data_IF_974870417842
#
_entry.id   IF_974870417842
#
_cell.length_a   1.000
_cell.length_b   1.000
_cell.length_c   1.000
_cell.angle_alpha   90.00
_cell.angle_beta   90.00
_cell.angle_gamma   90.00
#
_symmetry.space_group_name_H-M   'P 1'
#
loop_
_entity.id
_entity.type
_entity.pdbx_description
1 polymer ?
#
# COMPACT_ATOMS: atom_id res chain seq x y z
N UNK A 1 12.57 -15.40 -73.47
CA UNK A 1 12.65 -14.27 -72.97
C UNK A 1 11.71 -14.39 -71.66
N UNK A 2 12.67 -14.10 -70.14
CA UNK A 2 12.60 -14.04 -69.25
C UNK A 2 11.91 -12.80 -68.47
N UNK A 3 10.72 -12.59 -68.14
CA UNK A 3 9.88 -12.00 -67.77
C UNK A 3 10.36 -11.89 -66.41
N UNK A 4 11.19 -10.52 -65.99
CA UNK A 4 12.04 -9.81 -64.20
C UNK A 4 10.28 -9.66 -63.65
N UNK A 5 10.80 -10.39 -62.55
CA UNK A 5 10.05 -10.07 -61.56
C UNK A 5 10.08 -8.12 -60.68
N UNK A 6 9.37 -7.52 -61.04
CA UNK A 6 9.73 -6.62 -60.24
C UNK A 6 8.30 -5.89 -59.75
N UNK A 7 8.45 -6.96 -58.41
CA UNK A 7 7.62 -6.80 -57.31
C UNK A 7 7.77 -5.49 -56.37
N UNK A 8 7.55 -4.18 -56.92
CA UNK A 8 7.51 -2.92 -56.18
C UNK A 8 7.63 -3.00 -54.77
N UNK A 9 8.42 -3.51 -53.59
CA UNK A 9 9.15 -3.29 -52.42
C UNK A 9 8.98 -1.73 -52.31
N UNK A 10 8.28 -0.86 -52.67
CA UNK A 10 8.33 0.13 -52.04
C UNK A 10 6.64 0.11 -51.23
N UNK A 11 6.42 -0.04 -50.30
CA UNK A 11 5.21 -0.01 -49.39
C UNK A 11 5.53 -0.37 -48.09
N UNK A 12 6.75 -0.36 -47.53
CA UNK A 12 7.15 -0.81 -46.46
C UNK A 12 8.43 0.26 -45.66
N UNK A 13 8.14 1.55 -45.59
CA UNK A 13 9.24 2.17 -45.11
C UNK A 13 8.66 3.48 -44.50
N UNK A 14 7.61 3.78 -44.17
CA UNK A 14 6.98 5.06 -43.21
C UNK A 14 6.34 4.39 -42.40
N UNK A 15 6.45 3.41 -41.08
CA UNK A 15 5.84 3.39 -39.80
C UNK A 15 7.05 3.72 -39.36
N UNK A 16 8.00 4.19 -39.30
CA UNK A 16 8.67 5.31 -38.37
C UNK A 16 7.85 6.09 -37.62
N UNK A 17 6.68 5.37 -36.75
CA UNK A 17 6.17 6.21 -36.50
C UNK A 17 6.30 7.38 -35.66
N UNK A 18 6.34 8.24 -36.33
CA UNK A 18 6.29 10.02 -35.46
C UNK A 18 5.65 10.04 -34.41
N UNK A 19 6.43 9.86 -33.02
CA UNK A 19 6.30 9.65 -31.66
C UNK A 19 5.92 11.43 -32.02
N UNK A 20 4.51 11.54 -32.00
CA UNK A 20 4.08 12.75 -32.02
C UNK A 20 4.18 13.14 -30.62
N UNK A 21 5.34 14.09 -29.94
CA UNK A 21 5.49 14.81 -28.59
C UNK A 21 4.52 15.82 -28.62
N UNK A 22 2.90 15.25 -29.09
CA UNK A 22 2.20 16.47 -27.97
C UNK A 22 1.46 16.44 -27.31
N UNK A 23 1.25 17.51 -26.24
CA UNK A 23 1.26 17.71 -25.03
C UNK A 23 -0.02 16.91 -24.76
N UNK A 24 -0.22 16.03 -23.80
CA UNK A 24 -1.72 15.94 -23.73
C UNK A 24 -2.11 16.32 -22.29
N UNK A 25 -3.32 16.93 -21.99
CA UNK A 25 -3.53 17.25 -20.84
C UNK A 25 -3.79 16.21 -20.08
N UNK A 26 -4.10 15.96 -18.35
CA UNK A 26 -4.23 15.00 -17.55
C UNK A 26 -5.76 14.40 -17.80
N UNK A 27 -6.77 15.29 -18.09
CA UNK A 27 -7.88 14.74 -18.87
C UNK A 27 -7.86 13.90 -20.01
N UNK A 28 -7.23 14.30 -20.82
CA UNK A 28 -7.22 13.61 -21.86
C UNK A 28 -6.21 11.94 -21.81
N UNK A 29 -5.34 11.96 -20.69
CA UNK A 29 -4.77 10.67 -20.31
C UNK A 29 -5.75 9.77 -19.33
N UNK A 30 -6.36 10.52 -18.42
CA UNK A 30 -7.55 9.41 -17.44
C UNK A 30 -8.97 9.67 -18.10
N UNK A 31 -9.14 9.81 -19.08
CA UNK A 31 -10.36 10.03 -20.04
C UNK A 31 -11.46 10.96 -19.48
N UNK A 32 -11.95 11.89 -19.63
CA UNK A 32 -12.88 13.17 -19.40
C UNK A 32 -14.07 12.79 -18.47
N UNK A 33 -14.58 11.57 -18.70
CA UNK A 33 -15.71 11.59 -18.02
C UNK A 33 -15.83 10.78 -16.65
N UNK A 34 -14.71 10.39 -16.55
CA UNK A 34 -14.48 9.62 -15.36
C UNK A 34 -14.46 10.18 -13.78
N UNK A 35 -15.42 9.79 -13.20
CA UNK A 35 -15.83 10.84 -11.59
C UNK A 35 -14.62 10.20 -10.88
N UNK A 36 -13.49 10.05 -10.42
CA UNK A 36 -12.99 9.88 -9.29
C UNK A 36 -12.90 9.96 -8.28
N UNK A 37 -13.89 9.10 -7.34
CA UNK A 37 -14.40 9.26 -5.95
C UNK A 37 -13.23 8.61 -5.07
N UNK A 38 -12.21 8.13 -5.12
CA UNK A 38 -11.58 7.33 -4.51
C UNK A 38 -10.10 6.94 -5.19
N UNK A 39 -9.05 7.57 -4.02
CA UNK A 39 -7.63 7.31 -4.01
C UNK A 39 -7.18 6.29 -3.56
N UNK A 40 -6.99 5.51 -3.71
CA UNK A 40 -5.90 4.13 -3.12
C UNK A 40 -4.64 4.32 -3.09
N UNK A 41 -3.91 4.59 -2.16
CA UNK A 41 -2.52 4.54 -2.15
C UNK A 41 -1.46 3.48 -1.57
N UNK A 42 -0.15 3.21 -2.19
CA UNK A 42 0.61 2.37 -2.03
C UNK A 42 1.77 2.91 -1.46
N UNK A 43 2.54 2.98 -0.76
CA UNK A 43 3.59 3.39 -0.08
C UNK A 43 5.21 2.21 -0.34
N UNK A 44 6.29 2.64 -0.19
CA UNK A 44 7.33 1.71 -0.46
C UNK A 44 7.68 0.90 0.62
N UNK A 45 7.12 0.98 2.11
CA UNK A 45 6.78 0.06 3.23
C UNK A 45 5.67 -1.22 2.98
N UNK A 46 4.96 -1.09 1.83
CA UNK A 46 3.72 -1.31 1.48
C UNK A 46 2.60 -1.26 2.20
N UNK A 47 2.32 -0.14 3.18
CA UNK A 47 1.17 0.52 3.68
C UNK A 47 0.02 0.93 2.34
N UNK A 48 -0.83 0.56 2.98
CA UNK A 48 -1.97 1.18 2.09
C UNK A 48 -2.78 2.42 2.48
N UNK A 49 -3.26 3.17 1.95
CA UNK A 49 -3.87 3.98 2.15
C UNK A 49 -5.33 4.62 1.12
N UNK A 50 -6.91 4.90 1.59
CA UNK A 50 -7.45 5.48 1.05
C UNK A 50 -8.02 6.56 1.50
N UNK A 51 -8.45 7.58 0.30
CA UNK A 51 -9.23 8.89 0.13
C UNK A 51 -10.17 8.71 -0.47
N UNK A 52 -11.38 8.97 0.38
CA UNK A 52 -12.54 9.50 -0.14
C UNK A 52 -13.25 10.58 0.02
N UNK A 53 -12.35 11.86 0.39
CA UNK A 53 -13.02 13.00 0.79
C UNK A 53 -12.72 13.81 -0.95
N UNK A 54 -13.94 14.06 -1.66
CA UNK A 54 -14.29 14.58 -2.53
C UNK A 54 -13.50 15.96 -2.60
N UNK A 55 -13.62 16.81 -1.69
CA UNK A 55 -12.95 17.81 -1.87
C UNK A 55 -11.30 17.76 -2.12
N UNK A 56 -10.45 17.22 -0.89
CA UNK A 56 -9.50 16.84 -1.71
C UNK A 56 -8.70 15.73 -2.45
N UNK A 57 -9.36 14.78 -3.00
CA UNK A 57 -9.70 14.37 -4.48
C UNK A 57 -9.25 15.33 -4.95
N UNK A 58 -10.37 16.32 -5.30
CA UNK A 58 -10.25 17.31 -6.43
C UNK A 58 -9.15 17.99 -6.45
N UNK A 59 -8.69 18.80 -5.29
CA UNK A 59 -7.22 19.05 -4.68
C UNK A 59 -5.85 18.42 -5.33
N UNK A 60 -6.12 16.73 -5.00
CA UNK A 60 -5.04 16.17 -5.96
C UNK A 60 -5.16 16.17 -7.20
N UNK A 61 -6.33 15.76 -7.44
CA UNK A 61 -6.69 16.01 -9.29
C UNK A 61 -6.17 17.41 -10.13
N UNK A 62 -6.22 18.08 -9.29
CA UNK A 62 -5.88 20.01 -9.20
C UNK A 62 -4.56 19.84 -9.99
N UNK A 63 -3.62 19.27 -9.01
CA UNK A 63 -2.09 19.49 -9.23
C UNK A 63 -1.87 18.66 -10.44
N UNK A 64 -1.74 17.97 -10.93
CA UNK A 64 -1.67 17.06 -12.91
C UNK A 64 -2.55 18.08 -13.49
N UNK A 65 -3.21 18.61 -13.26
CA UNK A 65 -4.13 19.58 -14.26
C UNK A 65 -3.20 20.72 -14.80
N UNK A 66 -2.24 21.23 -13.53
CA UNK A 66 -1.55 22.41 -13.72
C UNK A 66 -0.50 22.39 -15.01
N UNK A 67 -0.24 21.10 -15.65
CA UNK A 67 0.54 20.30 -16.55
C UNK A 67 0.12 19.98 -17.27
N UNK A 68 0.80 19.84 -18.52
CA UNK A 68 0.63 19.02 -20.02
C UNK A 68 1.95 18.20 -19.73
N UNK A 69 1.38 16.80 -20.64
CA UNK A 69 2.22 15.73 -20.67
C UNK A 69 2.99 15.30 -22.06
N UNK A 70 4.12 14.68 -21.57
CA UNK A 70 4.70 14.41 -23.23
C UNK A 70 4.88 13.14 -22.87
N UNK A 71 4.59 12.23 -23.92
CA UNK A 71 4.78 10.74 -23.84
C UNK A 71 6.48 10.72 -23.48
N UNK A 72 6.88 9.74 -22.97
CA UNK A 72 8.06 9.84 -22.93
C UNK A 72 8.68 8.21 -22.64
N UNK A 73 10.23 7.44 -23.30
CA UNK A 73 10.41 6.56 -23.27
C UNK A 73 10.24 5.51 -21.83
N UNK A 74 10.37 4.00 -21.75
CA UNK A 74 10.07 3.46 -20.43
C UNK A 74 11.81 3.97 -19.61
N UNK A 75 10.79 4.50 -18.22
CA UNK A 75 11.84 4.38 -17.33
C UNK A 75 12.25 3.67 -16.29
N UNK A 76 13.31 3.10 -15.94
CA UNK A 76 13.29 2.01 -14.94
C UNK A 76 12.98 2.28 -13.82
N UNK A 77 12.06 1.59 -13.19
CA UNK A 77 10.66 2.14 -11.84
C UNK A 77 11.86 1.65 -10.77
N UNK A 78 12.36 2.59 -10.13
CA UNK A 78 12.74 2.41 -8.35
C UNK A 78 11.52 2.12 -7.74
N UNK A 79 10.91 2.07 -6.55
CA UNK A 79 10.03 1.43 -5.94
C UNK A 79 9.76 3.28 -5.21
N UNK A 80 8.52 3.24 -5.48
CA UNK A 80 7.66 4.93 -4.98
C UNK A 80 6.63 4.43 -4.27
N UNK A 81 5.67 5.09 -3.78
CA UNK A 81 4.24 5.28 -4.06
C UNK A 81 3.65 5.25 -5.39
N UNK A 82 2.43 4.25 -4.98
CA UNK A 82 1.56 4.17 -6.45
C UNK A 82 0.13 4.85 -6.17
N UNK A 83 -0.16 5.29 -6.54
CA UNK A 83 -1.77 5.76 -6.45
C UNK A 83 -2.60 5.30 -7.61
N UNK A 84 -4.13 4.81 -7.36
CA UNK A 84 -4.65 4.02 -7.98
C UNK A 84 -6.13 5.23 -7.81
N UNK A 85 -6.51 5.29 -8.72
CA UNK A 85 -7.58 6.19 -8.83
C UNK A 85 -9.04 5.43 -9.44
N UNK A 86 -9.98 5.71 -8.41
CA UNK A 86 -11.61 4.32 -8.33
C UNK A 86 -12.64 5.50 -8.65
N UNK A 87 -13.59 4.77 -9.44
CA UNK A 87 -14.61 5.46 -9.89
C UNK A 87 -15.48 4.88 -8.68
N UNK A 88 -16.82 5.38 -9.13
CA UNK A 88 -18.04 5.24 -8.11
C UNK A 88 -18.90 3.89 -7.92
N UNK A 89 -18.34 2.90 -9.14
CA UNK A 89 -18.11 1.64 -9.28
C UNK A 89 -16.87 0.90 -8.64
N UNK A 90 -16.34 1.33 -8.27
CA UNK A 90 -14.79 0.69 -7.38
C UNK A 90 -14.08 -0.08 -8.78
N UNK A 91 -13.48 0.45 -10.23
CA UNK A 91 -13.10 0.35 -11.08
C UNK A 91 -11.99 1.44 -11.05
N UNK A 92 -11.07 0.30 -11.25
CA UNK A 92 -9.50 0.89 -11.63
C UNK A 92 -9.83 2.23 -12.53
N UNK A 93 -9.94 3.56 -12.94
CA UNK A 93 -9.65 4.37 -13.89
C UNK A 93 -8.00 4.31 -14.30
N UNK A 94 -7.68 4.19 -13.27
CA UNK A 94 -5.69 4.45 -13.63
C UNK A 94 -5.09 4.33 -12.63
N UNK A 95 -4.11 3.92 -12.39
CA UNK A 95 -2.86 3.66 -11.77
C UNK A 95 -1.92 4.88 -11.99
N UNK A 96 -0.90 5.69 -11.30
CA UNK A 96 0.07 6.69 -11.19
C UNK A 96 1.10 6.42 -10.12
N UNK A 97 2.53 6.06 -10.78
CA UNK A 97 3.64 5.98 -10.18
C UNK A 97 4.51 7.10 -10.62
N UNK A 98 4.97 7.80 -9.51
CA UNK A 98 6.13 8.77 -9.73
C UNK A 98 7.67 8.03 -10.24
N UNK A 99 8.21 7.96 -10.94
CA UNK A 99 9.46 6.92 -11.49
C UNK A 99 10.81 7.60 -11.34
N UNK A 100 10.70 8.91 -11.96
CA UNK A 100 11.46 10.08 -11.85
C UNK A 100 11.46 11.39 -11.84
N UNK A 101 11.93 12.50 -11.92
CA UNK A 101 12.02 14.04 -11.79
C UNK A 101 11.35 13.97 -12.66
N UNK A 102 9.52 14.72 -12.52
CA UNK A 102 8.50 15.39 -13.53
C UNK A 102 8.21 13.89 -14.76
N UNK A 103 9.01 12.85 -13.96
CA UNK A 103 8.45 11.73 -14.13
C UNK A 103 7.35 10.60 -14.32
N UNK A 104 5.82 10.36 -14.62
CA UNK A 104 4.85 9.54 -14.11
C UNK A 104 4.67 8.42 -14.96
N UNK A 105 4.33 7.34 -14.72
CA UNK A 105 3.83 6.01 -15.06
C UNK A 105 2.29 6.29 -14.68
N UNK A 106 1.62 6.63 -15.99
CA UNK A 106 0.25 6.37 -15.74
C UNK A 106 -0.42 5.33 -16.33
N UNK A 107 -0.88 4.49 -15.55
CA UNK A 107 -1.16 2.99 -16.22
C UNK A 107 -0.14 2.65 -16.98
N UNK A 108 0.22 1.76 -18.18
CA UNK A 108 1.39 0.89 -18.53
C UNK A 108 2.17 2.10 -19.67
N UNK A 109 2.04 3.30 -19.46
CA UNK A 109 2.07 4.70 -20.32
C UNK A 109 2.86 5.20 -19.29
N UNK A 110 4.25 5.67 -19.77
CA UNK A 110 5.37 7.00 -19.35
C UNK A 110 5.16 8.43 -19.62
N UNK A 111 4.68 8.78 -18.32
CA UNK A 111 4.59 10.55 -19.26
C UNK A 111 5.79 11.69 -18.46
N UNK A 112 6.10 12.58 -19.48
CA UNK A 112 7.08 13.80 -18.58
C UNK A 112 5.95 15.14 -18.73
N UNK A 113 5.88 15.75 -17.26
CA UNK A 113 5.23 16.87 -17.27
C UNK A 113 6.31 17.95 -17.43
N UNK A 114 5.45 18.93 -18.55
CA UNK A 114 6.34 20.04 -18.95
C UNK A 114 6.53 20.99 -18.00
N UNK A 115 6.25 21.03 -17.13
CA UNK A 115 6.29 21.57 -15.49
C UNK A 115 6.53 20.84 -14.11
N UNK A 116 7.08 21.51 -13.25
CA UNK A 116 7.68 20.70 -12.22
C UNK A 116 6.48 20.77 -11.09
N UNK A 117 5.49 19.50 -10.90
CA UNK A 117 4.63 19.25 -9.88
C UNK A 117 5.27 18.26 -9.32
N UNK A 118 6.84 17.56 -9.34
CA UNK A 118 7.33 16.98 -8.00
C UNK A 118 6.97 17.00 -6.58
N UNK A 119 7.11 18.67 -6.68
CA UNK A 119 7.18 19.28 -5.27
C UNK A 119 5.80 18.90 -4.25
N UNK A 120 4.54 19.42 -5.84
CA UNK A 120 3.63 19.70 -4.97
C UNK A 120 2.77 18.58 -4.61
N UNK A 121 2.78 17.16 -5.74
CA UNK A 121 2.55 16.01 -5.63
C UNK A 121 3.09 15.52 -4.01
N UNK A 122 4.50 15.49 -3.85
CA UNK A 122 4.58 14.90 -2.59
C UNK A 122 4.48 15.52 -1.70
N UNK A 123 4.53 16.96 -1.50
CA UNK A 123 3.32 17.92 -0.26
C UNK A 123 2.21 17.05 -0.24
N UNK A 124 1.49 16.98 -0.89
CA UNK A 124 0.15 16.27 -1.36
C UNK A 124 0.33 15.11 -0.60
N UNK A 125 1.07 14.25 -0.97
CA UNK A 125 1.26 12.61 -0.57
C UNK A 125 1.91 12.85 1.42
N UNK A 126 2.83 13.21 1.24
CA UNK A 126 3.04 13.71 2.75
C UNK A 126 2.06 14.38 3.84
N UNK A 127 1.38 14.93 3.42
CA UNK A 127 0.06 15.97 4.10
C UNK A 127 -1.07 14.63 3.98
N UNK A 128 -1.53 13.99 3.38
CA UNK A 128 -2.70 13.43 3.70
C UNK A 128 -2.30 12.26 3.65
N UNK A 129 -0.98 11.34 3.42
CA UNK A 129 -1.22 10.11 3.17
C UNK A 129 -0.50 9.37 4.81
N UNK A 130 -0.78 9.75 5.75
CA UNK A 130 -0.36 9.83 7.15
C UNK A 130 -0.98 9.07 7.71
N UNK A 131 -0.13 8.30 8.60
CA UNK A 131 -0.15 6.93 9.53
C UNK A 131 -2.06 7.32 9.98
N UNK A 132 -2.36 8.21 10.38
CA UNK A 132 -3.80 8.43 10.84
C UNK A 132 -5.01 8.46 9.53
N UNK A 133 -4.36 8.36 8.46
CA UNK A 133 -5.42 8.28 7.26
C UNK A 133 -4.85 6.59 6.81
N UNK A 134 -4.10 5.85 7.24
CA UNK A 134 -3.87 4.63 7.38
C UNK A 134 -5.15 3.84 6.86
N UNK A 135 -5.96 3.36 5.91
CA UNK A 135 -6.63 1.69 5.86
C UNK A 135 -6.21 0.68 5.84
N UNK A 136 -6.01 0.17 6.75
CA UNK A 136 -5.54 -1.35 7.26
C UNK A 136 -6.74 -2.19 6.57
N UNK A 137 -6.31 -2.68 5.45
CA UNK A 137 -7.15 -3.42 4.03
C UNK A 137 -7.41 -4.88 4.60
N UNK A 138 -8.73 -5.11 4.50
CA UNK A 138 -8.74 -6.15 5.37
C UNK A 138 -8.14 -7.73 4.35
N UNK A 139 -7.43 -8.41 5.63
CA UNK A 139 -6.65 -9.03 5.15
C UNK A 139 -5.14 -9.21 5.38
N UNK A 140 -4.15 -8.01 4.77
CA UNK A 140 -3.08 -7.96 5.04
C UNK A 140 -2.46 -7.83 6.49
N UNK A 141 -1.75 -8.80 6.66
CA UNK A 141 -0.60 -9.08 7.64
C UNK A 141 -0.01 -8.09 8.05
N UNK A 142 -0.52 -7.81 9.26
CA UNK A 142 0.43 -6.94 10.63
C UNK A 142 1.91 -6.77 9.81
N UNK A 143 2.32 -5.12 8.84
CA UNK A 143 3.36 -4.65 8.75
C UNK A 143 3.79 -3.59 9.44
N UNK A 144 4.36 -4.04 10.63
CA UNK A 144 4.51 -3.57 11.87
C UNK A 144 6.02 -2.79 11.58
N UNK A 145 6.14 -1.89 11.29
CA UNK A 145 7.59 -0.98 11.67
C UNK A 145 8.54 -0.79 12.88
N UNK A 146 9.34 -1.70 13.03
CA UNK A 146 9.97 -2.10 14.56
C UNK A 146 10.47 -0.52 14.57
N UNK A 147 10.84 -0.25 13.89
CA UNK A 147 12.06 1.09 13.57
C UNK A 147 10.75 2.62 14.47
N UNK A 148 9.61 1.93 14.49
CA UNK A 148 8.51 3.19 14.81
C UNK A 148 7.81 2.94 16.11
N UNK A 149 8.34 1.58 16.81
CA UNK A 149 7.55 1.40 17.98
C UNK A 149 8.49 1.67 18.91
N UNK A 150 8.04 2.46 20.28
CA UNK A 150 9.06 3.31 20.59
C UNK A 150 8.90 2.26 22.39
N UNK A 151 7.34 1.79 22.63
CA UNK A 151 7.11 0.39 23.57
C UNK A 151 5.84 -0.53 23.16
N UNK A 152 5.67 -1.59 23.58
CA UNK A 152 5.02 -2.82 23.06
C UNK A 152 4.09 -2.56 24.94
N UNK A 153 3.11 -2.40 24.99
CA UNK A 153 1.90 -2.97 26.25
C UNK A 153 1.24 -4.43 26.04
N UNK A 154 1.52 -4.96 26.68
CA UNK A 154 1.02 -6.72 26.62
C UNK A 154 -0.26 -6.19 28.23
N UNK A 155 -1.48 -6.68 28.05
CA UNK A 155 -2.50 -6.83 29.27
C UNK A 155 -2.89 -8.28 29.08
N UNK A 156 -2.50 -8.98 30.28
CA UNK A 156 -3.12 -10.20 30.21
C UNK A 156 -4.36 -10.24 30.95
N UNK A 157 -6.24 -10.74 30.24
CA UNK A 157 -7.22 -10.13 30.72
C UNK A 157 -7.52 -11.18 31.54
N UNK A 158 -7.35 -12.38 32.15
CA UNK A 158 -7.51 -13.10 33.05
C UNK A 158 -6.64 -12.65 34.29
N UNK A 159 -5.33 -12.22 34.76
CA UNK A 159 -5.00 -11.63 35.62
C UNK A 159 -5.19 -10.21 36.06
N UNK A 160 -5.68 -9.45 34.76
CA UNK A 160 -5.90 -8.03 34.84
C UNK A 160 -4.56 -7.39 35.12
N UNK A 161 -3.60 -7.72 34.85
CA UNK A 161 -2.12 -7.11 35.12
C UNK A 161 -1.43 -6.63 33.21
N UNK A 162 -1.31 -5.00 33.52
CA UNK A 162 -0.23 -5.14 32.35
C UNK A 162 1.21 -4.73 32.34
N UNK A 163 1.97 -5.38 31.26
CA UNK A 163 3.58 -5.10 31.42
C UNK A 163 4.10 -4.49 30.17
N UNK A 164 4.67 -3.56 30.67
CA UNK A 164 5.52 -2.39 29.54
C UNK A 164 6.98 -3.23 29.05
N UNK A 165 6.60 -3.30 27.78
CA UNK A 165 8.50 -3.81 26.93
C UNK A 165 8.85 -2.82 26.09
N UNK A 166 10.25 -2.26 26.62
CA UNK A 166 10.67 -0.49 25.83
C UNK A 166 11.57 -0.89 25.20
N UNK A 167 12.44 -2.27 25.44
CA UNK A 167 13.55 -2.40 25.20
C UNK A 167 13.71 -3.12 24.04
N UNK A 168 14.76 -2.08 23.11
CA UNK A 168 14.55 -2.40 21.64
C UNK A 168 14.51 -3.77 21.05
N UNK A 169 15.35 -5.05 21.34
CA UNK A 169 16.15 -6.70 21.13
C UNK A 169 14.37 -7.13 21.43
N UNK A 170 13.66 -6.96 22.20
CA UNK A 170 12.37 -7.59 22.60
C UNK A 170 11.08 -7.12 21.75
N UNK A 171 11.09 -5.75 21.72
CA UNK A 171 10.20 -5.14 20.94
C UNK A 171 10.93 -5.80 19.46
N UNK A 172 11.84 -5.64 18.85
CA UNK A 172 11.97 -6.22 17.45
C UNK A 172 11.38 -7.91 17.43
N UNK A 173 11.42 -8.68 18.33
CA UNK A 173 11.15 -9.78 18.66
C UNK A 173 9.84 -10.35 18.83
N UNK A 174 9.09 -9.53 19.43
CA UNK A 174 7.36 -9.90 19.17
C UNK A 174 7.29 -9.13 18.40
N UNK A 175 7.53 -8.19 17.47
CA UNK A 175 7.11 -7.47 16.24
C UNK A 175 7.48 -8.63 15.19
N UNK A 176 8.29 -8.91 14.78
CA UNK A 176 9.01 -9.94 13.99
C UNK A 176 8.18 -11.29 13.91
N UNK A 177 7.89 -11.65 15.27
CA UNK A 177 6.69 -12.68 15.15
C UNK A 177 5.27 -12.33 14.84
N UNK A 178 5.19 -11.02 15.36
CA UNK A 178 3.42 -10.66 14.39
C UNK A 178 3.83 -10.20 13.27
N UNK A 179 4.76 -10.06 12.43
CA UNK A 179 4.64 -9.91 11.02
C UNK A 179 4.91 -11.11 10.23
N UNK A 180 5.09 -12.57 11.38
CA UNK A 180 5.17 -13.74 10.58
C UNK A 180 4.30 -14.10 10.63
N UNK A 181 3.02 -13.40 10.68
CA UNK A 181 1.47 -14.44 11.27
C UNK A 181 0.70 -14.36 9.64
N UNK A 182 0.31 -15.50 9.20
CA UNK A 182 -0.31 -15.88 8.17
C UNK A 182 -2.40 -15.75 8.43
N UNK A 183 -2.07 -15.10 7.18
CA UNK A 183 -4.02 -14.92 6.78
C UNK A 183 -4.71 -16.28 7.12
N UNK A 184 -5.64 -16.14 8.20
CA UNK A 184 -6.51 -17.20 7.86
C UNK A 184 -7.97 -16.85 7.90
N UNK A 185 -8.70 -17.32 6.74
CA UNK A 185 -9.76 -16.92 6.70
C UNK A 185 -10.92 -17.77 7.34
N UNK A 186 -11.68 -17.09 8.46
CA UNK A 186 -12.63 -18.12 9.26
C UNK A 186 -13.55 -16.71 10.07
N UNK A 187 -14.55 -17.02 10.63
CA UNK A 187 -15.42 -16.32 11.33
C UNK A 187 -15.27 -16.78 12.70
N UNK A 188 -14.41 -16.69 13.58
CA UNK A 188 -14.26 -17.26 15.01
C UNK A 188 -15.44 -16.74 16.00
N UNK A 189 -16.04 -17.84 16.14
CA UNK A 189 -16.98 -17.30 17.51
C UNK A 189 -15.81 -17.15 18.87
N UNK A 190 -15.28 -16.15 18.94
CA UNK A 190 -13.93 -15.94 19.77
C UNK A 190 -14.52 -15.29 21.52
N UNK A 191 -14.87 -16.22 22.55
CA UNK A 191 -14.15 -16.13 23.57
C UNK A 191 -13.40 -15.12 24.20
N UNK A 192 -13.03 -14.36 25.27
CA UNK A 192 -12.36 -13.37 25.62
C UNK A 192 -11.36 -14.24 25.66
N UNK A 193 -10.14 -12.52 24.89
CA UNK A 193 -8.54 -13.01 24.86
C UNK A 193 -8.09 -13.57 26.13
N UNK A 194 -7.04 -13.93 26.33
CA UNK A 194 -6.24 -14.27 26.70
C UNK A 194 -5.47 -13.07 26.77
N UNK A 195 -4.85 -12.05 26.29
CA UNK A 195 -4.34 -10.96 25.84
C UNK A 195 -4.47 -9.86 24.72
N UNK A 196 -4.25 -8.64 25.24
CA UNK A 196 -4.43 -7.62 24.68
C UNK A 196 -2.88 -6.92 24.08
N UNK A 197 -2.35 -7.00 22.97
CA UNK A 197 -1.02 -6.03 22.63
C UNK A 197 -1.44 -4.62 22.04
N UNK A 198 -0.17 -4.10 22.65
CA UNK A 198 -0.30 -2.33 22.32
C UNK A 198 0.81 -1.83 21.64
N UNK A 199 0.71 -1.69 20.23
CA UNK A 199 1.91 -1.06 19.77
C UNK A 199 2.12 -0.04 19.66
N UNK A 200 1.11 0.92 20.19
CA UNK A 200 0.99 2.10 20.62
C UNK A 200 -0.05 2.78 18.94
N UNK A 201 0.24 1.88 18.03
CA UNK A 201 -0.51 2.92 16.73
C UNK A 201 -1.30 1.74 16.28
N UNK A 202 -1.32 0.43 17.01
CA UNK A 202 -2.28 -0.81 16.66
C UNK A 202 -2.40 -1.54 17.77
N UNK A 203 -3.73 -2.44 18.23
CA UNK A 203 -3.73 -2.86 19.02
C UNK A 203 -4.66 -4.23 18.86
N UNK A 204 -4.06 -5.73 19.29
CA UNK A 204 -4.26 -6.72 18.90
C UNK A 204 -4.84 -7.99 19.80
N UNK A 205 -6.40 -8.23 19.78
CA UNK A 205 -6.40 -9.56 20.51
C UNK A 205 -5.85 -10.68 20.40
N UNK A 206 -5.27 -11.31 21.55
CA UNK A 206 -4.33 -12.63 20.96
C UNK A 206 -5.06 -13.78 22.17
N UNK A 207 -4.91 -14.84 21.94
CA UNK A 207 -5.46 -16.17 22.00
C UNK A 207 -4.38 -17.16 21.87
N UNK A 208 -3.75 -17.62 23.01
CA UNK A 208 -3.41 -19.37 23.10
C UNK A 208 -4.09 -20.41 23.48
N UNK A 209 -3.96 -20.95 22.70
CA UNK A 209 -4.48 -22.81 22.62
C UNK A 209 -3.53 -23.78 22.18
N UNK A 210 -2.86 -23.94 22.97
CA UNK A 210 -1.34 -24.81 22.67
C UNK A 210 -0.39 -24.54 22.41
N UNK A 211 -0.52 -25.12 20.89
CA UNK A 211 0.50 -24.74 20.08
C UNK A 211 0.22 -24.00 18.55
N UNK A 212 -0.47 -23.59 19.30
CA UNK A 212 -1.92 -21.71 18.27
C UNK A 212 -2.07 -20.98 18.80
N UNK A 213 -1.23 -19.80 18.48
CA UNK A 213 -1.85 -18.33 18.62
C UNK A 213 -2.67 -17.48 17.56
N UNK A 214 -4.26 -17.38 18.02
CA UNK A 214 -4.61 -16.99 17.26
C UNK A 214 -4.66 -15.05 17.60
N UNK A 215 -4.47 -14.03 16.16
CA UNK A 215 -4.40 -12.90 16.61
C UNK A 215 -5.62 -12.27 15.89
N UNK A 216 -6.28 -10.97 16.11
CA UNK A 216 -7.41 -10.26 15.84
C UNK A 216 -7.09 -8.92 16.04
N UNK A 217 -6.78 -7.88 15.11
CA UNK A 217 -7.13 -6.32 15.31
C UNK A 217 -8.12 -6.11 15.77
N UNK A 218 -8.12 -5.37 16.95
CA UNK A 218 -9.22 -4.74 17.66
C UNK A 218 -9.96 -3.85 16.90
N UNK A 219 -9.55 -3.03 16.01
CA UNK A 219 -10.15 -2.50 15.06
C UNK A 219 -11.03 -3.36 13.61
N UNK A 220 -10.71 -4.75 13.18
CA UNK A 220 -10.86 -5.44 12.34
C UNK A 220 -11.61 -6.72 13.04
N UNK A 221 -12.59 -7.00 13.03
CA UNK A 221 -12.96 -8.39 13.83
C UNK A 221 -12.95 -9.59 12.70
N UNK A 222 -13.50 -9.50 11.34
CA UNK A 222 -13.89 -9.90 10.39
C UNK A 222 -12.50 -10.84 9.66
N UNK A 223 -11.35 -10.62 10.30
CA UNK A 223 -10.01 -10.84 9.76
C UNK A 223 -9.28 -11.72 11.59
N UNK A 224 -8.98 -12.77 10.72
CA UNK A 224 -8.05 -13.79 12.16
C UNK A 224 -6.56 -13.90 11.40
N UNK A 225 -5.86 -13.83 11.91
CA UNK A 225 -4.56 -14.26 11.79
C UNK A 225 -3.84 -15.75 12.76
N UNK A 226 -3.33 -16.38 12.33
CA UNK A 226 -2.44 -17.52 13.23
C UNK A 226 -0.87 -17.57 12.86
N UNK A 227 -0.25 -17.69 13.85
CA UNK A 227 1.26 -18.20 13.84
C UNK A 227 1.40 -19.65 13.88
N UNK A 228 2.74 -20.08 13.12
CA UNK A 228 2.66 -21.13 13.07
C UNK A 228 3.42 -21.94 14.23
N UNK A 229 3.45 -23.14 14.34
CA UNK A 229 3.44 -24.20 16.05
C UNK A 229 5.12 -23.30 15.86
N UNK A 230 5.69 -23.55 15.09
CA UNK A 230 7.48 -23.13 15.54
C UNK A 230 7.40 -21.57 15.97
N UNK A 231 6.69 -20.79 16.21
CA UNK A 231 6.89 -19.61 16.49
C UNK A 231 5.97 -19.20 17.29
N UNK A 232 5.18 -20.02 17.88
CA UNK A 232 4.33 -19.96 18.90
C UNK A 232 5.09 -20.34 20.14
N UNK A 233 6.27 -21.27 19.94
CA UNK A 233 6.74 -21.58 21.09
C UNK A 233 7.70 -20.59 21.46
N UNK A 234 7.99 -19.78 20.67
CA UNK A 234 9.24 -18.18 21.04
C UNK A 234 8.42 -17.06 22.01
N UNK A 235 7.13 -17.28 21.47
CA UNK A 235 5.92 -16.42 21.89
C UNK A 235 5.54 -16.79 23.16
N UNK A 236 5.26 -18.29 23.55
CA UNK A 236 5.03 -18.25 24.54
C UNK A 236 5.94 -18.31 25.76
N UNK A 237 7.03 -18.43 25.51
CA UNK A 237 8.48 -18.45 26.34
C UNK A 237 8.49 -16.81 26.79
N UNK A 238 8.39 -16.28 25.63
CA UNK A 238 8.04 -14.71 25.78
C UNK A 238 7.24 -14.02 26.93
N UNK A 239 6.17 -14.19 26.75
CA UNK A 239 4.64 -14.28 27.55
C UNK A 239 5.04 -15.00 28.57
N UNK A 240 5.58 -16.03 29.34
CA UNK A 240 6.05 -16.29 30.45
C UNK A 240 6.74 -15.64 30.96
N UNK A 241 7.67 -15.60 30.82
CA UNK A 241 9.21 -14.28 31.00
C UNK A 241 8.66 -13.14 31.81
N UNK A 242 7.41 -13.04 31.15
CA UNK A 242 6.65 -11.09 31.25
C UNK A 242 5.56 -11.54 32.46
N UNK A 243 5.14 -12.52 32.47
CA UNK A 243 3.94 -12.98 33.50
C UNK A 243 4.15 -13.82 34.77
N UNK A 244 5.38 -14.51 34.38
CA UNK A 244 5.39 -15.58 36.15
C UNK A 244 6.85 -14.77 36.59
#
# INVERSE_FOLDING_TARGET
>A
MKLIKFVTIIGLLVSIIACSSANMSFENIISNDMDVVEINARNFNGYFYTMTNKEKIKEFLTIFQETSFIKTEKVDVFGGVSLHLVDAEGNEITSIFPVDTNVFRMGETYYQSTSDIDGKVNAYIAEHFKHENLVIEEGMVVNLNVEEIEKVTIKDFKKNVSKVIDNKDSIISIVNVFNSTRKVEGIVNMAKPDYVLNFGIASYFVWIDGENITVQDTKNTHTIFSLSSETVKEVNDIFIELFN
#
